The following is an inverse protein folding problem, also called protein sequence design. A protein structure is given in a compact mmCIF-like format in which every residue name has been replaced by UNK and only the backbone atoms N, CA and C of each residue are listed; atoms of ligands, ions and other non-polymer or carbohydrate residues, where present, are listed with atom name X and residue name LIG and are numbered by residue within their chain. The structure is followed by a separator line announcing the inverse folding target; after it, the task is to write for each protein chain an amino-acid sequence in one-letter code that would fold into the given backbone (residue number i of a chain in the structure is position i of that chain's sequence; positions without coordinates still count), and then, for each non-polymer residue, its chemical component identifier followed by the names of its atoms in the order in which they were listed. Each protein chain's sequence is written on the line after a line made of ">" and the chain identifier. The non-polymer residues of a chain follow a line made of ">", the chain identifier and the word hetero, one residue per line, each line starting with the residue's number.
data_IF_295621297891
#
_entry.id   IF_295621297891
#
_cell.length_a   1.000
_cell.length_b   1.000
_cell.length_c   1.000
_cell.angle_alpha   90.00
_cell.angle_beta   90.00
_cell.angle_gamma   90.00
#
_symmetry.space_group_name_H-M   'P 1'
#
loop_
_entity.id
_entity.type
_entity.pdbx_description
1 polymer ?
#
# COMPACT_ATOMS: atom_id res chain seq x y z
N UNK A 1 4.51 49.64 -19.24
CA UNK A 1 6.26 49.88 -18.23
C UNK A 1 6.29 49.54 -17.12
N UNK A 2 6.75 48.08 -16.96
CA UNK A 2 6.60 47.47 -15.89
C UNK A 2 8.10 47.41 -14.94
N UNK A 3 8.15 47.93 -14.49
CA UNK A 3 9.58 47.84 -12.88
C UNK A 3 9.64 46.98 -12.07
N UNK A 4 10.18 45.73 -12.88
CA UNK A 4 11.30 45.45 -12.09
C UNK A 4 12.44 45.83 -10.46
N UNK A 5 11.66 45.54 -9.84
CA UNK A 5 12.96 45.79 -8.63
C UNK A 5 13.35 44.33 -8.61
N UNK A 6 14.46 44.66 -8.00
CA UNK A 6 15.65 43.68 -8.03
C UNK A 6 15.42 43.80 -6.33
N UNK A 7 15.28 42.63 -5.99
CA UNK A 7 16.35 42.89 -4.68
C UNK A 7 17.29 42.32 -4.50
N UNK A 8 18.62 42.95 -4.22
CA UNK A 8 20.06 42.69 -3.77
C UNK A 8 19.48 42.19 -2.65
N UNK A 9 20.00 40.92 -1.73
CA UNK A 9 19.73 41.07 -0.62
C UNK A 9 21.34 41.00 -0.16
N UNK A 10 21.15 41.60 1.32
CA UNK A 10 22.90 42.28 1.77
C UNK A 10 23.67 41.05 1.60
N UNK A 11 25.02 41.18 1.53
CA UNK A 11 26.34 40.53 1.71
C UNK A 11 26.44 40.52 2.88
N UNK A 12 26.51 39.49 3.55
CA UNK A 12 27.05 39.02 5.14
C UNK A 12 28.35 38.89 5.03
N UNK A 13 28.78 39.80 5.58
CA UNK A 13 30.17 40.43 5.80
C UNK A 13 30.99 39.19 6.62
N UNK A 14 31.59 38.24 6.36
CA UNK A 14 32.34 37.52 7.17
C UNK A 14 32.75 38.14 8.82
N UNK A 15 32.72 37.52 10.23
CA UNK A 15 33.25 38.19 10.95
C UNK A 15 34.74 37.45 11.37
N UNK A 16 36.00 38.02 11.02
CA UNK A 16 37.30 37.34 10.91
C UNK A 16 37.98 36.80 12.39
N UNK A 17 36.80 37.06 13.16
CA UNK A 17 37.26 36.48 14.56
C UNK A 17 36.60 35.23 14.94
N UNK A 18 35.56 34.74 14.12
CA UNK A 18 34.84 33.86 14.01
C UNK A 18 35.29 32.54 13.52
N UNK A 19 35.34 31.44 13.90
CA UNK A 19 35.59 30.08 13.55
C UNK A 19 34.40 29.38 12.72
N UNK A 20 34.14 29.65 11.85
CA UNK A 20 33.17 29.02 11.27
C UNK A 20 32.82 27.81 10.60
N UNK A 21 34.28 26.57 10.86
CA UNK A 21 33.92 25.48 10.90
C UNK A 21 33.62 25.02 12.22
N UNK A 22 34.36 25.56 13.38
CA UNK A 22 33.60 25.02 14.34
C UNK A 22 32.37 25.51 14.72
N UNK A 23 31.58 26.70 14.43
CA UNK A 23 30.23 27.03 14.17
C UNK A 23 29.34 26.14 13.42
N UNK A 24 29.86 25.49 12.49
CA UNK A 24 29.14 24.87 11.45
C UNK A 24 29.14 23.23 12.26
N UNK A 25 30.05 22.72 12.77
CA UNK A 25 29.80 21.27 13.60
C UNK A 25 29.16 21.18 14.78
N UNK A 26 29.24 22.88 15.54
CA UNK A 26 28.09 22.49 16.41
C UNK A 26 26.88 22.67 16.10
N UNK A 27 26.21 23.35 15.02
CA UNK A 27 24.93 23.11 14.00
C UNK A 27 24.38 22.40 13.87
N UNK A 28 25.54 21.61 13.25
CA UNK A 28 25.22 19.80 12.55
C UNK A 28 24.77 18.93 13.50
N UNK A 29 25.48 18.83 14.32
CA UNK A 29 25.65 18.27 16.02
C UNK A 29 23.89 18.55 16.22
N UNK A 30 23.75 20.19 16.84
CA UNK A 30 22.40 20.07 17.29
C UNK A 30 21.11 19.89 16.23
N UNK A 31 21.23 19.27 14.65
CA UNK A 31 20.20 19.55 13.65
C UNK A 31 19.70 20.31 13.21
N UNK A 32 20.56 21.90 13.45
CA UNK A 32 20.36 23.01 12.11
C UNK A 32 21.20 23.50 11.10
N UNK A 33 20.95 22.18 10.17
CA UNK A 33 21.55 22.47 9.09
C UNK A 33 21.81 23.30 8.30
N UNK A 34 20.27 24.13 7.97
CA UNK A 34 20.65 25.68 7.16
C UNK A 34 21.15 26.51 7.69
N UNK A 35 21.53 26.79 8.93
CA UNK A 35 22.27 27.69 9.79
C UNK A 35 23.77 27.33 9.83
N UNK A 36 24.25 25.50 9.73
CA UNK A 36 25.14 24.87 9.37
C UNK A 36 25.65 25.43 8.23
N UNK A 37 24.67 25.12 6.58
CA UNK A 37 25.60 25.53 5.54
C UNK A 37 25.45 26.89 5.62
N UNK A 38 24.90 27.82 5.93
CA UNK A 38 25.18 29.31 5.88
C UNK A 38 26.24 29.78 6.84
N UNK A 39 26.64 29.02 8.11
CA UNK A 39 28.24 29.34 8.35
C UNK A 39 29.33 28.81 7.57
N UNK A 40 29.21 27.40 6.62
CA UNK A 40 30.13 27.05 6.09
C UNK A 40 29.86 27.92 4.69
N UNK A 41 29.56 28.24 4.34
CA UNK A 41 29.32 29.42 3.11
C UNK A 41 30.54 30.71 3.50
N UNK A 42 30.46 30.68 4.66
CA UNK A 42 31.45 32.00 5.23
C UNK A 42 32.81 31.67 5.65
N UNK A 43 33.52 30.20 5.16
CA UNK A 43 35.22 29.77 5.20
C UNK A 43 35.68 30.13 3.63
N UNK A 44 36.42 30.94 3.69
CA UNK A 44 37.56 30.57 2.42
C UNK A 44 38.23 29.84 2.61
N UNK A 45 38.25 28.89 2.17
CA UNK A 45 38.63 27.72 1.28
C UNK A 45 40.45 28.25 0.63
N UNK A 46 40.80 29.22 0.38
CA UNK A 46 41.72 30.08 0.11
C UNK A 46 43.13 30.12 1.10
N UNK A 47 42.55 30.24 2.47
CA UNK A 47 43.12 30.55 3.50
C UNK A 47 44.26 29.81 3.80
N UNK A 48 45.67 30.12 3.85
CA UNK A 48 46.32 28.72 4.93
C UNK A 48 45.64 28.36 6.01
N UNK A 49 45.94 26.87 6.56
CA UNK A 49 45.64 26.74 7.66
C UNK A 49 44.01 26.11 7.59
N UNK A 50 43.35 25.91 7.16
CA UNK A 50 42.06 25.74 7.06
C UNK A 50 41.81 24.02 6.93
N UNK A 51 41.13 23.78 7.56
CA UNK A 51 40.86 22.08 7.76
C UNK A 51 39.59 21.88 7.07
N UNK A 52 40.11 21.85 5.47
CA UNK A 52 39.47 20.76 4.52
C UNK A 52 38.83 19.77 4.62
N UNK A 53 39.07 18.88 5.59
CA UNK A 53 38.88 17.56 6.19
C UNK A 53 37.75 17.77 6.84
N UNK A 54 37.34 18.53 7.68
CA UNK A 54 36.19 18.97 8.62
C UNK A 54 35.35 19.60 7.86
N UNK A 55 35.85 20.24 6.93
CA UNK A 55 34.67 21.31 6.30
C UNK A 55 34.18 20.93 5.16
N UNK A 56 34.79 19.53 4.49
CA UNK A 56 33.68 18.54 3.91
C UNK A 56 33.43 17.70 4.23
N UNK A 57 33.74 17.31 5.33
CA UNK A 57 32.96 16.08 6.03
C UNK A 57 31.74 16.90 6.26
N UNK A 58 31.47 18.38 7.17
CA UNK A 58 30.64 18.85 7.31
C UNK A 58 29.63 19.32 5.99
N UNK A 59 30.29 19.51 5.18
CA UNK A 59 29.27 20.05 4.13
C UNK A 59 28.76 19.05 3.35
N UNK A 60 29.13 17.65 3.50
CA UNK A 60 28.33 16.43 2.97
C UNK A 60 27.61 15.99 3.93
N UNK A 61 27.89 16.50 5.65
CA UNK A 61 26.89 15.88 6.77
C UNK A 61 25.15 16.60 6.40
N UNK A 62 25.46 17.72 6.18
CA UNK A 62 24.55 19.11 6.34
C UNK A 62 23.87 18.53 4.26
N UNK A 63 24.58 18.36 3.29
CA UNK A 63 24.45 18.03 1.85
C UNK A 63 23.11 16.44 2.31
N UNK A 64 23.63 15.71 2.98
CA UNK A 64 22.98 13.96 3.37
C UNK A 64 21.07 14.21 4.14
N UNK A 65 21.49 15.35 5.51
CA UNK A 65 20.79 15.07 6.22
C UNK A 65 20.12 16.52 6.00
N UNK A 66 20.36 17.75 5.43
CA UNK A 66 19.25 18.73 5.40
C UNK A 66 17.59 18.38 5.03
N UNK A 67 17.19 19.38 4.93
CA UNK A 67 15.79 19.62 4.23
C UNK A 67 15.95 20.60 3.08
N UNK A 68 15.66 20.27 1.82
CA UNK A 68 15.72 18.89 1.08
C UNK A 68 17.19 18.27 1.04
N UNK A 69 16.76 17.22 1.19
CA UNK A 69 18.54 16.17 1.15
C UNK A 69 19.02 16.29 -0.33
N UNK A 70 20.45 16.02 -0.53
CA UNK A 70 21.25 16.71 -1.88
C UNK A 70 22.12 15.82 -1.86
N UNK A 71 21.44 14.29 -1.79
CA UNK A 71 22.46 13.01 -1.80
C UNK A 71 23.92 13.19 -2.71
N UNK A 72 23.32 13.75 -3.60
CA UNK A 72 25.00 13.96 -5.08
C UNK A 72 25.37 14.62 -4.33
N UNK A 73 25.10 15.55 -3.80
CA UNK A 73 25.82 17.20 -3.23
C UNK A 73 26.81 16.36 -2.23
N UNK A 74 26.82 15.45 -1.28
CA UNK A 74 26.76 14.77 0.42
C UNK A 74 28.01 13.63 -0.53
N UNK A 75 27.85 13.26 -1.81
CA UNK A 75 28.59 11.97 -2.13
C UNK A 75 29.90 12.51 -2.80
N UNK A 76 29.54 13.98 -3.35
CA UNK A 76 30.87 14.99 -3.67
C UNK A 76 31.67 15.69 -2.85
N UNK A 77 31.20 15.94 -1.76
CA UNK A 77 32.13 16.27 -0.29
C UNK A 77 32.41 15.69 0.52
N UNK A 78 31.81 14.75 0.70
CA UNK A 78 32.61 13.41 1.33
C UNK A 78 33.60 12.53 0.65
N UNK A 79 33.93 12.92 -0.86
CA UNK A 79 35.04 12.61 -1.55
C UNK A 79 35.66 13.30 -1.58
N UNK A 80 35.77 14.48 -1.84
CA UNK A 80 36.46 15.74 -1.75
C UNK A 80 37.39 15.63 -0.10
N UNK A 81 36.46 15.37 0.94
CA UNK A 81 37.25 15.20 2.33
C UNK A 81 38.17 13.94 2.16
N UNK A 82 37.70 12.64 1.76
CA UNK A 82 38.54 11.58 1.69
C UNK A 82 39.99 12.11 0.52
N UNK A 83 40.19 12.63 -0.22
CA UNK A 83 41.07 13.38 -1.34
C UNK A 83 41.72 14.23 0.17
N UNK A 84 41.16 15.18 0.81
CA UNK A 84 41.92 16.12 1.62
C UNK A 84 42.77 15.40 2.70
N UNK A 85 42.42 13.51 2.79
CA UNK A 85 43.16 13.09 3.51
C UNK A 85 42.44 12.52 4.74
N UNK A 86 41.05 12.15 4.48
CA UNK A 86 40.16 12.14 5.97
C UNK A 86 40.56 10.19 6.23
N UNK A 87 40.89 9.76 7.52
CA UNK A 87 41.10 8.59 7.65
C UNK A 87 39.64 7.89 8.44
N UNK A 88 39.07 8.51 9.22
CA UNK A 88 38.32 8.54 10.09
C UNK A 88 36.97 7.42 8.79
N UNK A 89 37.08 5.96 9.34
CA UNK A 89 36.39 5.00 8.92
C UNK A 89 34.73 5.26 8.73
N UNK A 90 33.67 5.87 9.35
CA UNK A 90 32.44 6.45 9.40
C UNK A 90 32.06 7.98 7.98
N UNK A 91 33.37 8.32 7.79
CA UNK A 91 33.33 8.63 6.44
C UNK A 91 32.37 8.12 5.25
N UNK A 92 32.56 6.54 5.15
CA UNK A 92 32.66 5.87 4.16
C UNK A 92 31.15 5.45 4.42
N UNK A 93 30.42 5.19 5.65
CA UNK A 93 29.28 4.95 5.85
C UNK A 93 28.01 6.08 5.24
N UNK A 94 28.53 7.61 5.34
CA UNK A 94 27.61 8.34 5.31
C UNK A 94 27.69 8.42 3.93
N UNK A 95 28.91 8.05 3.18
CA UNK A 95 29.00 7.86 1.67
C UNK A 95 28.13 7.12 1.14
N UNK A 96 27.74 5.82 1.90
CA UNK A 96 27.25 4.92 1.68
C UNK A 96 25.95 5.11 1.49
N UNK A 97 25.49 5.93 2.28
CA UNK A 97 23.90 6.19 2.76
C UNK A 97 23.34 7.58 1.79
N UNK A 98 24.36 7.95 0.86
CA UNK A 98 23.77 8.80 0.59
C UNK A 98 23.94 8.39 -1.07
N UNK A 99 25.04 7.88 -1.55
CA UNK A 99 24.51 6.50 -2.79
C UNK A 99 23.49 5.64 -3.02
N UNK A 100 22.91 5.07 -1.67
CA UNK A 100 21.82 4.71 -1.51
C UNK A 100 20.77 5.63 -2.01
N UNK A 101 20.28 6.95 -1.75
CA UNK A 101 19.40 7.56 -1.90
C UNK A 101 19.62 7.95 -3.37
N UNK A 102 20.60 7.69 -4.17
CA UNK A 102 20.91 8.27 -4.95
C UNK A 102 20.40 6.76 -6.39
N UNK A 103 20.01 5.99 -5.49
CA UNK A 103 19.62 4.68 -6.47
C UNK A 103 21.38 4.02 -6.62
N UNK A 104 22.29 4.69 -6.52
CA UNK A 104 23.89 4.04 -6.88
C UNK A 104 24.10 2.86 -5.74
N UNK A 105 23.14 1.30 -5.75
CA UNK A 105 23.80 0.41 -5.29
C UNK A 105 24.87 -0.37 -5.50
N UNK A 106 25.72 -0.15 -7.30
CA UNK A 106 26.80 -0.75 -7.04
C UNK A 106 27.82 -0.29 -6.33
N UNK A 107 27.93 1.01 -6.19
CA UNK A 107 28.13 1.50 -5.32
C UNK A 107 28.44 1.67 -3.81
N UNK A 108 27.19 1.71 -3.32
CA UNK A 108 27.21 1.19 -1.86
C UNK A 108 27.69 -0.31 -1.87
N UNK A 109 28.04 -1.09 -2.39
CA UNK A 109 28.54 -2.50 -2.25
C UNK A 109 29.66 -2.37 -2.49
N UNK A 110 30.61 -1.44 -3.40
CA UNK A 110 32.15 -1.12 -3.51
C UNK A 110 32.40 -0.30 -2.15
N UNK A 111 31.69 0.62 -1.76
CA UNK A 111 31.87 1.24 -0.93
C UNK A 111 31.74 0.51 0.80
N UNK A 112 30.84 -0.31 1.09
CA UNK A 112 30.74 -1.53 1.74
C UNK A 112 31.81 -2.45 2.31
N UNK A 113 32.79 -2.71 0.80
CA UNK A 113 33.42 -3.88 0.76
C UNK A 113 34.80 -3.22 1.42
N UNK A 114 35.11 -2.02 1.66
CA UNK A 114 36.07 -1.25 1.84
C UNK A 114 36.92 -1.68 2.96
N UNK A 115 38.20 -2.39 2.95
CA UNK A 115 38.84 -3.40 4.41
C UNK A 115 38.36 -2.43 5.39
N UNK A 116 38.58 -0.66 5.38
CA UNK A 116 38.40 0.32 6.24
C UNK A 116 36.68 0.20 7.01
N UNK A 117 35.64 -0.10 6.56
CA UNK A 117 34.32 -0.50 6.53
C UNK A 117 34.33 -2.03 7.50
N UNK A 118 34.61 -2.84 6.58
CA UNK A 118 34.36 -4.41 6.88
C UNK A 118 34.77 -4.39 8.11
N UNK A 119 36.32 -3.88 8.77
CA UNK A 119 36.90 -3.90 9.97
C UNK A 119 36.34 -3.31 10.91
N UNK A 120 36.19 -2.24 10.64
CA UNK A 120 35.40 -1.25 11.81
C UNK A 120 33.87 -1.09 11.77
N UNK A 121 33.32 -1.83 11.31
CA UNK A 121 31.89 -1.91 10.99
C UNK A 121 30.91 -3.28 10.63
N UNK A 122 31.83 -4.37 11.60
CA UNK A 122 31.67 -5.81 10.95
C UNK A 122 30.30 -6.14 11.87
N UNK A 123 30.28 -5.53 12.65
CA UNK A 123 29.41 -5.61 14.02
C UNK A 123 27.77 -5.06 13.71
N UNK A 124 28.26 -3.77 13.13
CA UNK A 124 26.83 -3.13 12.56
C UNK A 124 25.56 -3.76 12.03
N UNK A 125 24.74 -4.33 12.58
CA UNK A 125 22.87 -4.93 11.95
C UNK A 125 23.17 -4.34 10.29
N UNK A 126 22.98 -3.11 10.61
CA UNK A 126 22.80 -1.74 10.02
C UNK A 126 23.38 -2.25 8.31
N UNK A 127 24.51 -2.32 8.46
CA UNK A 127 25.57 -2.33 7.07
C UNK A 127 24.93 -3.57 6.65
N UNK A 128 24.71 -4.65 7.30
CA UNK A 128 24.64 -5.69 6.32
C UNK A 128 22.85 -5.83 5.85
N UNK A 129 22.12 -4.95 6.76
CA UNK A 129 20.68 -4.85 6.18
C UNK A 129 20.94 -3.79 4.72
N UNK A 130 21.73 -2.93 4.80
CA UNK A 130 22.03 -2.10 3.78
C UNK A 130 22.80 -2.91 2.32
N UNK A 131 23.28 -3.79 2.68
CA UNK A 131 24.19 -5.05 1.63
C UNK A 131 22.95 -5.63 1.57
N UNK A 132 22.13 -6.36 2.12
CA UNK A 132 21.71 -6.85 1.23
C UNK A 132 19.89 -6.73 0.72
N UNK A 133 20.02 -4.67 1.24
CA UNK A 133 18.90 -4.26 0.30
C UNK A 133 19.32 -3.59 -1.11
N UNK A 134 21.17 -3.35 -1.30
CA UNK A 134 21.75 -3.30 -2.66
C UNK A 134 21.63 -4.17 -3.59
N UNK A 135 21.99 -5.85 -2.89
CA UNK A 135 21.96 -6.69 -4.01
C UNK A 135 20.34 -6.87 -3.81
N UNK A 136 19.66 -7.11 -3.74
CA UNK A 136 17.94 -6.90 -4.27
C UNK A 136 17.61 -6.19 -5.02
N UNK A 137 18.20 -4.70 -4.97
CA UNK A 137 17.67 -3.55 -6.08
C UNK A 137 18.55 -3.61 -6.92
N UNK A 138 19.90 -4.60 -7.23
CA UNK A 138 19.88 -4.93 -8.46
C UNK A 138 20.02 -6.23 -8.91
N UNK A 139 18.97 -6.80 -8.15
CA UNK A 139 18.35 -7.96 -9.27
C UNK A 139 18.95 -9.30 -8.47
N UNK A 140 19.95 -9.15 -7.80
CA UNK A 140 21.04 -10.22 -7.07
C UNK A 140 20.46 -10.78 -6.07
N UNK A 141 19.53 -11.35 -6.36
CA UNK A 141 18.87 -12.34 -5.13
C UNK A 141 19.61 -13.32 -4.56
N UNK A 142 20.31 -14.08 -5.55
CA UNK A 142 20.82 -15.28 -4.70
C UNK A 142 22.57 -14.29 -3.68
N UNK A 143 22.87 -13.41 -4.04
CA UNK A 143 23.46 -12.81 -2.91
C UNK A 143 22.87 -11.75 -2.03
N UNK A 144 21.97 -11.55 -2.84
CA UNK A 144 20.87 -10.82 -1.23
C UNK A 144 20.57 -11.95 0.10
N UNK A 145 20.21 -12.86 -0.67
CA UNK A 145 19.93 -14.18 0.40
C UNK A 145 21.18 -15.03 0.83
N UNK A 146 21.99 -15.07 -0.14
CA UNK A 146 23.72 -15.08 0.90
C UNK A 146 23.79 -14.28 2.01
N UNK A 147 23.44 -13.35 1.90
CA UNK A 147 23.93 -11.76 2.16
C UNK A 147 22.94 -12.03 3.90
N UNK A 148 21.57 -12.36 3.68
CA UNK A 148 20.61 -12.57 4.55
C UNK A 148 20.87 -13.51 5.63
N UNK A 149 21.85 -14.69 5.37
CA UNK A 149 21.90 -16.06 5.96
C UNK A 149 23.32 -15.24 6.29
N UNK A 150 23.94 -14.95 5.96
CA UNK A 150 25.29 -14.63 7.01
C UNK A 150 24.88 -13.71 8.17
N UNK A 151 23.88 -11.83 7.67
CA UNK A 151 23.76 -11.42 8.66
C UNK A 151 22.57 -12.28 10.17
N UNK A 152 21.92 -13.38 9.75
CA UNK A 152 21.42 -14.30 10.83
C UNK A 152 22.11 -15.14 11.06
N UNK A 153 23.06 -15.82 11.23
CA UNK A 153 24.25 -16.25 11.72
C UNK A 153 25.42 -15.03 12.43
N UNK A 154 25.23 -13.63 11.84
CA UNK A 154 25.99 -13.13 12.88
C UNK A 154 25.38 -12.45 14.14
N UNK A 155 23.84 -11.78 13.53
CA UNK A 155 23.50 -11.25 14.53
C UNK A 155 21.97 -12.12 14.67
N UNK A 156 22.36 -13.46 15.59
CA UNK A 156 20.57 -14.44 15.73
C UNK A 156 20.02 -13.96 16.39
N UNK A 157 19.96 -12.92 17.47
CA UNK A 157 18.79 -11.72 18.15
C UNK A 157 17.95 -11.00 17.49
N UNK A 158 18.67 -10.56 16.03
CA UNK A 158 18.15 -9.66 15.35
C UNK A 158 17.49 -9.94 14.33
N UNK A 159 16.05 -10.03 14.31
CA UNK A 159 15.07 -10.85 13.90
C UNK A 159 14.84 -10.02 12.28
N UNK A 160 15.34 -8.58 12.13
CA UNK A 160 15.19 -8.02 10.97
C UNK A 160 15.60 -8.66 9.81
N UNK A 161 16.40 -9.43 10.38
CA UNK A 161 17.05 -10.28 8.50
C UNK A 161 15.78 -11.35 8.59
N UNK A 162 15.57 -12.26 9.77
CA UNK A 162 14.45 -13.29 8.95
C UNK A 162 13.38 -12.60 8.92
N UNK A 163 13.00 -11.20 8.77
CA UNK A 163 11.71 -10.98 8.49
C UNK A 163 11.97 -9.91 7.18
N UNK A 164 12.98 -9.54 6.95
CA UNK A 164 13.33 -9.36 5.53
C UNK A 164 13.35 -10.69 4.55
N UNK A 165 13.90 -11.67 4.73
CA UNK A 165 13.76 -13.13 4.13
C UNK A 165 12.51 -13.02 3.62
N UNK A 166 11.45 -13.22 4.80
CA UNK A 166 10.10 -13.50 4.73
C UNK A 166 9.70 -12.92 3.37
N UNK A 167 9.59 -11.23 3.34
CA UNK A 167 9.13 -10.18 2.49
C UNK A 167 9.82 -10.23 1.25
N UNK A 168 10.98 -10.98 1.07
CA UNK A 168 11.92 -11.46 -0.03
C UNK A 168 11.23 -12.33 -1.09
N UNK A 169 11.27 -13.29 0.08
CA UNK A 169 10.55 -14.76 -0.58
C UNK A 169 8.41 -14.38 -1.03
N UNK A 170 8.38 -13.66 -0.39
CA UNK A 170 6.72 -13.27 -0.68
C UNK A 170 6.52 -12.76 -2.06
N UNK A 171 7.61 -11.67 -2.28
CA UNK A 171 8.26 -10.64 -3.41
C UNK A 171 8.09 -11.62 -4.67
N UNK A 172 9.08 -12.88 -4.57
CA UNK A 172 9.38 -14.13 -5.34
C UNK A 172 8.40 -14.77 -5.49
N UNK A 173 7.32 -14.73 -5.05
CA UNK A 173 6.30 -15.76 -5.11
C UNK A 173 6.25 -17.01 -4.31
N UNK A 174 7.47 -17.31 -3.49
CA UNK A 174 7.46 -18.09 -3.34
C UNK A 174 7.28 -18.45 -1.78
N UNK A 175 5.51 -18.39 -1.99
CA UNK A 175 4.87 -18.37 -0.50
C UNK A 175 5.03 -19.47 0.46
N UNK A 176 5.17 -20.79 0.05
CA UNK A 176 5.20 -21.88 1.12
C UNK A 176 6.75 -21.44 1.93
N UNK A 177 7.60 -21.27 0.94
CA UNK A 177 9.48 -20.91 1.79
C UNK A 177 8.51 -19.68 2.96
N UNK A 178 8.14 -18.71 2.16
CA UNK A 178 7.99 -17.43 3.03
C UNK A 178 6.91 -17.78 4.42
N UNK A 179 5.87 -18.54 4.07
CA UNK A 179 5.29 -19.05 5.09
C UNK A 179 6.04 -19.76 6.29
N UNK A 180 6.73 -20.69 5.99
CA UNK A 180 8.10 -21.59 6.87
C UNK A 180 9.00 -20.48 7.77
N UNK A 181 9.23 -19.28 6.73
CA UNK A 181 10.32 -18.85 6.95
C UNK A 181 9.55 -17.15 8.25
N UNK A 182 8.56 -17.31 8.35
CA UNK A 182 7.48 -15.99 8.46
C UNK A 182 7.15 -17.03 10.19
N UNK A 183 6.93 -18.30 10.22
CA UNK A 183 6.45 -19.11 11.54
C UNK A 183 7.53 -18.60 12.11
N UNK A 184 8.99 -18.92 11.39
CA UNK A 184 10.04 -18.89 12.58
C UNK A 184 10.49 -17.38 12.92
N UNK A 185 10.00 -16.84 12.34
CA UNK A 185 9.88 -14.57 12.31
C UNK A 185 9.09 -14.87 13.92
N UNK A 186 7.79 -15.28 13.75
CA UNK A 186 6.97 -14.72 14.78
C UNK A 186 6.80 -15.50 16.11
N UNK A 187 7.86 -16.94 15.57
CA UNK A 187 8.57 -17.05 17.53
C UNK A 187 9.32 -16.52 17.81
N UNK A 188 9.64 -15.59 17.32
CA UNK A 188 11.11 -15.18 18.00
C UNK A 188 10.85 -13.50 18.01
N UNK A 189 9.80 -13.05 17.65
CA UNK A 189 9.07 -11.58 17.21
C UNK A 189 7.92 -11.67 17.41
N UNK A 190 7.03 -10.55 18.35
CA UNK A 190 5.82 -10.27 18.12
C UNK A 190 4.86 -9.84 17.14
N UNK A 191 6.24 -9.21 16.24
CA UNK A 191 5.34 -8.81 14.77
C UNK A 191 4.53 -7.42 14.87
N UNK A 192 5.13 -6.79 13.53
CA UNK A 192 3.44 -5.77 13.31
C UNK A 192 2.57 -6.35 12.47
N UNK A 193 1.26 -5.85 12.83
CA UNK A 193 -0.17 -6.08 12.01
C UNK A 193 0.19 -6.53 10.44
N UNK A 194 1.36 -5.71 9.58
CA UNK A 194 1.76 -5.96 8.37
C UNK A 194 2.11 -6.94 7.85
N UNK A 195 2.97 -7.84 9.17
CA UNK A 195 3.82 -9.08 8.97
C UNK A 195 2.88 -10.32 9.19
N UNK A 196 1.34 -10.07 9.98
CA UNK A 196 1.17 -10.85 10.16
C UNK A 196 -0.27 -10.84 8.74
N UNK A 197 -0.84 -9.92 7.91
CA UNK A 197 -1.72 -9.82 6.89
C UNK A 197 -1.00 -9.98 5.69
N UNK A 198 0.64 -9.98 5.59
CA UNK A 198 1.13 -10.54 4.43
C UNK A 198 1.55 -12.12 4.87
N UNK A 199 2.28 -12.66 5.74
CA UNK A 199 2.24 -13.82 6.06
C UNK A 199 0.90 -14.76 6.13
N UNK A 200 -0.18 -14.36 6.47
CA UNK A 200 -1.43 -15.21 6.48
C UNK A 200 -1.95 -14.85 4.60
N UNK A 201 -1.64 -13.69 3.98
CA UNK A 201 -1.98 -13.82 2.67
C UNK A 201 -1.08 -14.50 1.69
N UNK A 202 0.25 -14.99 2.01
CA UNK A 202 0.92 -15.92 1.28
C UNK A 202 0.27 -17.18 2.07
N UNK A 203 0.35 -17.68 2.99
CA UNK A 203 -0.15 -18.78 3.34
C UNK A 203 -1.41 -19.10 2.50
N UNK A 204 -2.33 -18.27 2.43
CA UNK A 204 -3.60 -18.32 1.28
C UNK A 204 -3.33 -18.91 -0.17
N UNK A 205 -1.78 -17.87 -0.22
CA UNK A 205 -1.43 -17.78 -1.53
C UNK A 205 -0.86 -19.54 -2.28
N UNK A 206 -0.12 -19.69 -1.36
CA UNK A 206 0.15 -21.53 -0.96
C UNK A 206 -0.45 -23.03 -1.06
N UNK A 207 -2.43 -21.99 -1.07
CA UNK A 207 -3.37 -23.15 -0.99
C UNK A 207 -3.13 -23.83 0.52
N UNK A 208 -2.35 -23.19 1.28
CA UNK A 208 -2.95 -23.96 2.53
C UNK A 208 -3.96 -22.95 3.53
N UNK A 209 -5.32 -22.79 2.77
CA UNK A 209 -6.33 -21.66 3.42
C UNK A 209 -6.70 -21.91 4.88
N UNK A 210 -6.89 -23.49 5.07
CA UNK A 210 -6.78 -23.41 6.75
C UNK A 210 -5.62 -22.88 7.34
N UNK A 211 -4.54 -23.01 7.63
CA UNK A 211 -3.47 -22.35 8.14
C UNK A 211 -3.87 -21.09 7.87
N UNK A 212 -3.88 -20.65 6.77
CA UNK A 212 -4.14 -19.00 6.62
C UNK A 212 -4.85 -18.80 7.55
N UNK A 213 -6.45 -19.81 7.68
CA UNK A 213 -7.27 -18.77 8.41
C UNK A 213 -6.87 -19.25 9.73
N UNK A 214 -6.60 -19.93 9.87
CA UNK A 214 -5.81 -20.04 12.01
C UNK A 214 -4.87 -19.40 12.64
N UNK A 215 -4.03 -18.63 11.27
CA UNK A 215 -2.45 -17.91 11.33
C UNK A 215 -3.50 -16.45 11.32
N UNK A 216 -4.80 -16.09 10.61
CA UNK A 216 -4.69 -14.79 10.69
C UNK A 216 -6.34 -14.63 12.15
N UNK A 217 -6.93 -15.56 12.17
CA UNK A 217 -7.65 -15.71 13.85
C UNK A 217 -6.65 -15.15 14.45
N UNK A 218 -5.62 -16.01 14.90
CA UNK A 218 -4.30 -15.27 15.96
C UNK A 218 -3.85 -14.22 15.60
N UNK A 219 -4.09 -13.43 14.24
CA UNK A 219 -3.96 -12.03 14.38
C UNK A 219 -5.14 -11.28 14.52
N UNK A 220 -6.46 -11.67 14.37
CA UNK A 220 -7.44 -11.34 14.61
C UNK A 220 -7.13 -10.99 15.97
N UNK A 221 -7.26 -11.78 17.45
CA UNK A 221 -6.94 -11.81 18.25
C UNK A 221 -6.11 -10.66 19.02
N UNK A 222 -4.87 -10.35 18.37
CA UNK A 222 -4.06 -9.88 18.46
C UNK A 222 -4.47 -7.95 18.22
N UNK A 223 -4.93 -8.06 17.09
CA UNK A 223 -5.59 -7.01 16.33
C UNK A 223 -6.77 -6.80 16.15
N UNK A 224 -7.79 -7.20 16.87
CA UNK A 224 -9.35 -7.23 16.95
C UNK A 224 -9.85 -6.15 16.09
N UNK A 225 -9.04 -4.93 16.15
CA UNK A 225 -9.74 -3.73 14.98
C UNK A 225 -9.66 -3.39 13.76
N UNK A 226 -8.45 -4.12 13.63
CA UNK A 226 -7.66 -4.13 12.03
C UNK A 226 -8.49 -4.44 10.82
N UNK A 227 -8.66 -3.78 9.96
CA UNK A 227 -9.58 -3.64 8.93
C UNK A 227 -9.07 -4.80 7.64
N UNK A 228 -7.48 -4.71 7.62
CA UNK A 228 -6.92 -5.93 6.85
C UNK A 228 -6.71 -7.18 7.12
N UNK A 229 -6.38 -7.38 8.41
CA UNK A 229 -6.64 -8.74 8.88
C UNK A 229 -8.07 -8.98 8.89
N UNK A 230 -9.23 -8.32 8.88
CA UNK A 230 -10.80 -9.18 8.67
C UNK A 230 -10.88 -9.17 7.41
N UNK A 231 -10.11 -8.52 6.65
CA UNK A 231 -10.10 -8.64 5.16
C UNK A 231 -9.26 -10.04 4.38
N UNK A 232 -8.38 -10.23 4.79
CA UNK A 232 -7.84 -11.46 4.67
C UNK A 232 -8.17 -12.81 4.96
N UNK A 233 -8.68 -12.36 6.46
CA UNK A 233 -9.32 -13.46 7.05
C UNK A 233 -10.72 -13.98 6.43
N UNK A 234 -11.48 -13.16 6.11
CA UNK A 234 -12.64 -12.97 5.47
C UNK A 234 -12.34 -13.45 4.03
N UNK A 235 -11.57 -13.18 3.15
CA UNK A 235 -11.13 -13.39 2.23
C UNK A 235 -10.94 -15.19 2.12
N UNK A 236 -9.97 -15.59 3.57
CA UNK A 236 -9.76 -16.62 3.36
C UNK A 236 -11.15 -17.82 3.51
N UNK A 237 -11.96 -17.60 4.55
CA UNK A 237 -13.28 -18.38 4.70
C UNK A 237 -13.61 -18.47 3.29
N UNK A 238 -13.76 -17.40 2.35
CA UNK A 238 -14.74 -17.28 1.13
C UNK A 238 -13.65 -19.12 0.50
N UNK A 239 -12.24 -19.22 0.29
CA UNK A 239 -11.12 -20.03 0.00
C UNK A 239 -11.89 -21.38 0.94
N UNK A 240 -11.77 -21.46 1.73
CA UNK A 240 -12.52 -22.28 2.21
C UNK A 240 -14.06 -22.50 2.36
N UNK A 241 -14.95 -22.08 1.64
CA UNK A 241 -16.41 -21.98 1.01
C UNK A 241 -17.22 -22.21 2.27
N UNK A 242 -16.64 -20.99 3.00
CA UNK A 242 -17.72 -20.81 4.55
C UNK A 242 -17.88 -18.97 4.36
N UNK A 243 -19.13 -18.83 3.31
CA UNK A 243 -19.72 -17.65 2.99
C UNK A 243 -20.09 -16.88 4.62
N UNK A 244 -20.43 -17.90 5.15
CA UNK A 244 -21.63 -17.25 6.39
C UNK A 244 -20.62 -16.78 7.39
N UNK A 245 -19.18 -17.39 7.65
CA UNK A 245 -18.00 -16.61 8.57
C UNK A 245 -17.19 -15.86 8.53
N UNK A 246 -17.11 -15.52 6.72
CA UNK A 246 -16.90 -14.36 6.31
C UNK A 246 -18.01 -13.14 6.60
N UNK A 247 -18.89 -13.37 6.13
CA UNK A 247 -20.13 -12.46 6.34
C UNK A 247 -20.17 -11.96 7.76
N UNK A 248 -19.72 -12.79 8.69
CA UNK A 248 -20.07 -12.28 10.07
C UNK A 248 -18.83 -11.30 10.89
N UNK A 249 -18.31 -11.98 10.32
CA UNK A 249 -16.62 -11.04 10.68
C UNK A 249 -16.18 -9.90 10.05
N UNK A 250 -16.96 -9.70 8.28
CA UNK A 250 -17.14 -8.44 8.15
C UNK A 250 -18.07 -7.81 8.64
N UNK A 251 -18.96 -8.08 9.08
CA UNK A 251 -20.49 -7.82 9.65
C UNK A 251 -20.04 -6.83 10.79
N UNK A 252 -19.34 -7.66 11.91
CA UNK A 252 -18.37 -7.19 13.05
C UNK A 252 -17.90 -5.96 12.83
N UNK A 253 -16.67 -5.92 12.06
CA UNK A 253 -15.83 -4.84 11.82
C UNK A 253 -17.18 -3.77 11.20
N UNK A 254 -17.64 -4.14 10.61
CA UNK A 254 -18.51 -2.75 10.09
C UNK A 254 -19.46 -2.16 10.91
N UNK A 255 -19.44 -2.86 12.19
CA UNK A 255 -20.11 -1.65 13.24
C UNK A 255 -18.99 -0.77 13.73
N UNK A 256 -17.66 -1.01 13.35
CA UNK A 256 -17.07 0.23 14.00
C UNK A 256 -16.68 1.00 12.41
N UNK A 257 -16.45 0.45 11.30
CA UNK A 257 -16.29 1.33 10.24
C UNK A 257 -17.65 0.77 9.43
N UNK A 258 -18.35 1.68 9.48
CA UNK A 258 -20.06 1.77 8.17
C UNK A 258 -19.60 1.29 6.45
N UNK A 259 -17.99 1.90 6.68
CA UNK A 259 -18.17 1.17 5.07
C UNK A 259 -18.01 0.05 4.52
N UNK A 260 -18.00 -0.85 5.49
CA UNK A 260 -17.85 -2.39 5.09
C UNK A 260 -19.24 -3.02 4.90
N UNK A 261 -20.24 -2.41 5.22
CA UNK A 261 -21.51 -2.39 5.32
C UNK A 261 -22.04 -3.19 3.44
N UNK A 262 -21.58 -2.77 2.56
CA UNK A 262 -21.56 -2.78 1.38
C UNK A 262 -21.19 -4.49 1.10
N UNK A 263 -19.97 -4.65 1.57
CA UNK A 263 -19.69 -5.67 1.37
C UNK A 263 -20.35 -7.38 2.43
N UNK A 264 -20.19 -6.57 3.26
CA UNK A 264 -21.03 -7.42 4.54
C UNK A 264 -21.97 -7.91 4.03
N UNK A 265 -23.23 -6.99 3.33
CA UNK A 265 -24.59 -7.24 3.11
C UNK A 265 -24.16 -8.31 2.07
N UNK A 266 -23.32 -8.46 0.89
CA UNK A 266 -22.83 -8.96 -0.49
C UNK A 266 -22.14 -10.35 0.27
N UNK A 267 -21.61 -10.36 1.03
CA UNK A 267 -21.15 -11.92 1.78
C UNK A 267 -22.70 -12.55 2.78
N UNK A 268 -23.11 -11.89 3.01
CA UNK A 268 -24.59 -12.27 3.58
C UNK A 268 -25.14 -12.98 2.71
N UNK A 269 -25.67 -12.22 1.04
CA UNK A 269 -26.14 -12.70 0.36
C UNK A 269 -25.41 -13.78 -0.20
N UNK A 270 -24.52 -13.95 -0.46
CA UNK A 270 -23.14 -14.96 -0.92
C UNK A 270 -23.86 -16.25 -0.02
N UNK A 271 -23.77 -15.92 1.11
CA UNK A 271 -23.94 -17.41 2.28
C UNK A 271 -25.71 -17.55 2.73
N UNK A 272 -26.62 -17.11 1.12
CA UNK A 272 -27.62 -17.26 1.72
C UNK A 272 -28.63 -17.32 2.49
N UNK A 273 -28.00 -15.97 2.65
CA UNK A 273 -28.67 -15.22 4.19
C UNK A 273 -29.61 -13.68 3.60
N UNK A 274 -30.15 -13.69 2.86
CA UNK A 274 -30.58 -12.72 2.06
C UNK A 274 -31.77 -11.73 2.48
N UNK A 275 -32.27 -12.32 4.00
CA UNK A 275 -32.80 -10.94 4.95
C UNK A 275 -31.84 -10.52 5.47
N UNK A 276 -30.77 -10.83 5.89
CA UNK A 276 -29.78 -10.29 7.12
C UNK A 276 -29.01 -9.44 5.68
N UNK A 277 -28.87 -9.90 4.25
CA UNK A 277 -28.17 -9.27 3.41
C UNK A 277 -28.89 -7.79 2.95
N UNK A 278 -30.20 -7.90 3.37
CA UNK A 278 -31.20 -6.54 2.91
C UNK A 278 -31.38 -5.60 3.81
N UNK A 279 -31.48 -5.81 5.10
CA UNK A 279 -31.01 -5.57 6.67
C UNK A 279 -29.88 -4.51 6.48
N UNK A 280 -28.88 -5.51 5.99
CA UNK A 280 -27.74 -3.97 6.14
C UNK A 280 -27.52 -3.17 5.44
N UNK A 281 -27.90 -3.89 3.78
CA UNK A 281 -28.23 -3.25 2.44
C UNK A 281 -28.99 -2.04 2.85
N UNK A 282 -30.27 -1.70 3.98
CA UNK A 282 -30.82 -0.48 4.43
C UNK A 282 -29.69 0.29 5.07
N UNK A 283 -29.04 0.05 5.49
CA UNK A 283 -27.92 1.02 6.69
C UNK A 283 -26.97 1.71 5.70
N UNK A 284 -26.96 1.12 3.97
CA UNK A 284 -25.68 1.47 3.25
C UNK A 284 -25.93 3.18 3.36
N UNK A 285 -25.17 4.00 2.97
CA UNK A 285 -24.90 5.18 2.67
C UNK A 285 -25.16 5.40 1.46
N UNK A 286 -24.16 5.07 0.41
CA UNK A 286 -24.01 5.43 -0.65
C UNK A 286 -25.50 5.11 -1.39
N UNK A 287 -26.25 5.62 -2.01
CA UNK A 287 -27.74 5.57 -2.40
C UNK A 287 -27.64 4.28 -3.85
N UNK A 288 -26.74 5.11 -4.36
CA UNK A 288 -26.37 4.10 -5.74
C UNK A 288 -25.74 2.87 -5.41
N UNK A 289 -24.75 2.42 -4.86
CA UNK A 289 -24.14 0.95 -4.10
C UNK A 289 -25.72 0.37 -3.42
N UNK A 290 -26.13 0.89 -2.68
CA UNK A 290 -27.73 0.32 -2.04
C UNK A 290 -28.39 -0.16 -3.25
N UNK A 291 -29.04 0.78 -4.27
CA UNK A 291 -29.99 0.41 -4.95
C UNK A 291 -29.49 -0.61 -5.99
N UNK A 292 -28.33 -1.15 -6.12
CA UNK A 292 -27.87 -1.24 -6.95
C UNK A 292 -27.60 -2.92 -6.47
N UNK A 293 -27.30 -2.84 -5.29
CA UNK A 293 -27.16 -4.41 -3.98
C UNK A 293 -28.72 -5.05 -4.46
N UNK A 294 -29.28 -3.68 -4.01
CA UNK A 294 -31.01 -4.41 -3.11
C UNK A 294 -31.55 -5.02 -4.28
N UNK A 295 -31.45 -4.39 -5.91
CA UNK A 295 -31.79 -5.11 -7.19
C UNK A 295 -31.17 -6.66 -6.77
N UNK A 296 -30.03 -6.81 -7.49
CA UNK A 296 -29.29 -8.27 -7.16
C UNK A 296 -30.21 -9.19 -6.08
N UNK A 297 -30.19 -8.71 -4.69
CA UNK A 297 -30.96 -9.48 -3.26
C UNK A 297 -32.51 -9.60 -3.92
N UNK A 298 -33.09 -8.59 -4.41
CA UNK A 298 -34.18 -9.12 -4.80
C UNK A 298 -34.96 -10.01 -6.27
N UNK A 299 -34.15 -9.90 -7.02
CA UNK A 299 -33.83 -10.70 -8.43
C UNK A 299 -33.57 -12.20 -8.20
N UNK A 300 -32.91 -12.42 -7.35
CA UNK A 300 -32.40 -13.68 -6.77
C UNK A 300 -34.05 -13.87 -5.72
N UNK A 301 -34.51 -13.44 -4.67
CA UNK A 301 -35.74 -13.52 -4.34
C UNK A 301 -36.81 -13.77 -5.40
N UNK A 302 -37.04 -13.61 -6.11
CA UNK A 302 -38.03 -13.55 -7.26
C UNK A 302 -39.58 -12.05 -6.68
N UNK A 303 -38.57 -11.53 -5.95
CA UNK A 303 -38.91 -10.49 -5.58
C UNK A 303 -39.36 -9.13 -6.58
N UNK A 304 -40.05 -9.81 -7.95
CA UNK A 304 -40.41 -8.62 -8.76
C UNK A 304 -41.52 -7.41 -8.44
N UNK A 305 -42.22 -7.71 -7.91
CA UNK A 305 -42.92 -6.34 -7.27
C UNK A 305 -42.31 -5.20 -6.69
N UNK A 306 -41.52 -5.81 -5.38
CA UNK A 306 -40.53 -4.37 -4.80
C UNK A 306 -39.19 -4.22 -5.82
N UNK A 307 -38.98 -5.16 -6.65
CA UNK A 307 -38.10 -4.15 -8.31
C UNK A 307 -38.44 -3.08 -8.83
N UNK A 308 -39.60 -3.35 -8.72
CA UNK A 308 -40.51 -2.61 -9.91
C UNK A 308 -40.70 -1.10 -9.36
N UNK A 309 -41.11 -1.83 -8.18
CA UNK A 309 -41.20 -0.24 -6.55
C UNK A 309 -40.03 0.66 -6.92
N UNK A 310 -39.17 -0.15 -6.75
CA UNK A 310 -37.35 0.83 -6.85
C UNK A 310 -37.47 1.70 -8.17
N UNK A 311 -37.92 1.60 -8.75
CA UNK A 311 -37.59 2.24 -10.44
C UNK A 311 -37.53 3.81 -10.12
N UNK A 312 -38.09 4.58 -9.96
CA UNK A 312 -38.28 5.83 -8.92
C UNK A 312 -37.00 6.32 -8.72
N UNK A 313 -36.94 5.47 -7.69
CA UNK A 313 -35.13 5.81 -6.64
C UNK A 313 -34.40 5.80 -7.38
N UNK A 314 -34.08 4.18 -8.43
CA UNK A 314 -32.97 3.87 -9.48
C UNK A 314 -32.83 5.24 -10.04
N UNK A 315 -33.73 5.94 -11.21
CA UNK A 315 -34.09 6.73 -11.61
C UNK A 315 -32.83 8.13 -11.43
N UNK A 316 -34.21 8.29 -9.92
CA UNK A 316 -32.91 9.53 -9.52
C UNK A 316 -31.48 9.72 -8.78
N UNK A 317 -30.89 8.22 -8.29
CA UNK A 317 -30.15 8.13 -8.41
C UNK A 317 -29.06 8.03 -9.30
N UNK A 318 -29.55 8.27 -10.56
CA UNK A 318 -28.24 8.37 -11.64
C UNK A 318 -28.59 6.74 -12.60
N UNK A 319 -28.87 6.18 -11.92
CA UNK A 319 -28.85 4.58 -12.45
C UNK A 319 -29.70 4.06 -13.84
N UNK A 320 -30.43 5.32 -14.04
CA UNK A 320 -31.54 5.30 -15.53
C UNK A 320 -30.54 4.90 -16.64
N UNK A 321 -28.77 5.13 -16.84
CA UNK A 321 -27.96 4.92 -18.01
C UNK A 321 -27.75 3.69 -17.68
N UNK A 322 -27.61 3.06 -16.74
CA UNK A 322 -27.13 1.36 -17.20
C UNK A 322 -28.00 0.31 -17.37
N UNK A 323 -27.43 0.46 -18.70
CA UNK A 323 -28.79 -1.11 -19.16
C UNK A 323 -28.99 -1.97 -18.73
N UNK A 324 -27.88 -2.83 -18.32
CA UNK A 324 -28.24 -3.79 -17.42
C UNK A 324 -29.95 -3.48 -16.21
N UNK A 325 -29.60 -2.55 -15.52
CA UNK A 325 -30.19 -2.43 -14.50
C UNK A 325 -31.78 -2.12 -15.08
N UNK A 326 -31.83 -1.59 -16.41
CA UNK A 326 -32.89 -0.96 -17.22
C UNK A 326 -33.75 -2.40 -17.81
N UNK A 327 -32.80 -3.08 -18.04
CA UNK A 327 -33.49 -4.61 -18.48
C UNK A 327 -34.27 -5.32 -17.36
N UNK A 328 -33.04 -5.15 -15.94
CA UNK A 328 -33.54 -6.18 -14.72
C UNK A 328 -35.03 -5.47 -14.37
N UNK A 329 -35.10 -3.99 -14.62
CA UNK A 329 -36.85 -3.54 -14.46
C UNK A 329 -37.58 -3.45 -15.43
N UNK A 330 -37.19 -3.87 -16.75
CA UNK A 330 -38.07 -4.02 -17.55
C UNK A 330 -38.73 -5.39 -16.96
N UNK A 331 -37.83 -6.52 -16.65
CA UNK A 331 -38.44 -7.88 -16.76
C UNK A 331 -39.11 -7.82 -15.84
N UNK A 332 -38.87 -7.01 -14.34
CA UNK A 332 -39.90 -7.11 -12.85
C UNK A 332 -41.38 -6.33 -13.56
N UNK A 333 -41.00 -5.16 -14.42
CA UNK A 333 -42.39 -4.56 -14.58
C UNK A 333 -43.51 -5.80 -15.74
N UNK A 334 -42.31 -6.70 -16.36
CA UNK A 334 -43.17 -7.80 -16.80
C UNK A 334 -43.84 -8.88 -16.37
N UNK A 335 -43.41 -8.98 -15.19
CA UNK A 335 -43.73 -10.18 -14.35
C UNK A 335 -44.98 -9.38 -13.22
N UNK A 336 -45.17 -8.50 -13.24
CA UNK A 336 -46.20 -7.44 -12.76
C UNK A 336 -47.40 -7.23 -14.25
N UNK A 337 -47.10 -8.21 -15.13
CA UNK A 337 -47.92 -7.67 -16.23
C UNK A 337 -48.40 -6.20 -16.76
N UNK A 338 -46.80 -5.21 -16.15
CA UNK A 338 -46.94 -3.89 -16.52
C UNK A 338 -46.34 -3.38 -17.89
N UNK A 339 -47.09 -3.86 -18.84
CA UNK A 339 -46.45 -3.77 -20.30
C UNK A 339 -46.01 -2.19 -20.55
N UNK A 340 -46.46 -1.24 -20.46
CA UNK A 340 -46.30 0.24 -20.74
C UNK A 340 -44.94 0.46 -20.13
N UNK A 341 -44.68 -0.19 -18.87
CA UNK A 341 -43.50 -0.33 -18.33
C UNK A 341 -41.96 -1.04 -18.52
N UNK A 342 -42.88 -1.61 -19.11
CA UNK A 342 -41.93 -2.95 -20.05
C UNK A 342 -41.28 -1.91 -21.13
N UNK A 343 -41.92 -1.20 -21.87
CA UNK A 343 -41.67 -0.72 -23.20
C UNK A 343 -40.41 0.44 -22.61
N UNK A 344 -40.74 0.88 -22.01
CA UNK A 344 -40.09 2.39 -21.68
C UNK A 344 -38.82 2.45 -20.97
N UNK A 345 -38.80 1.07 -20.69
CA UNK A 345 -37.56 0.64 -20.06
C UNK A 345 -36.22 -0.21 -21.50
N UNK A 346 -37.01 -1.13 -21.97
CA UNK A 346 -36.82 -1.72 -23.29
C UNK A 346 -36.52 -0.47 -24.07
N UNK A 347 -36.40 0.03 -24.55
CA UNK A 347 -36.18 1.39 -26.01
C UNK A 347 -35.17 1.81 -25.71
N UNK A 348 -34.85 1.93 -24.35
CA UNK A 348 -33.63 2.68 -24.11
C UNK A 348 -32.00 1.98 -24.28
N UNK A 349 -32.88 0.33 -24.68
CA UNK A 349 -31.77 -0.73 -24.64
C UNK A 349 -30.86 -0.81 -26.12
N UNK A 350 -29.52 -0.80 -26.41
CA UNK A 350 -28.67 -0.43 -27.61
C UNK A 350 -27.55 -1.42 -27.72
N UNK A 351 -27.25 -1.92 -26.27
CA UNK A 351 -26.34 -3.04 -26.33
C UNK A 351 -26.70 -4.53 -26.91
N UNK A 352 -26.25 -5.07 -27.69
CA UNK A 352 -26.93 -6.33 -28.92
C UNK A 352 -27.48 -7.16 -27.87
N UNK A 353 -26.78 -7.92 -26.81
CA UNK A 353 -27.12 -8.94 -26.00
C UNK A 353 -28.48 -8.46 -25.87
N UNK A 354 -28.47 -7.18 -24.81
CA UNK A 354 -29.67 -6.72 -23.96
C UNK A 354 -31.20 -6.49 -25.01
N UNK A 355 -30.29 -6.23 -26.80
CA UNK A 355 -31.26 -5.81 -27.61
C UNK A 355 -32.14 -7.20 -27.90
N UNK A 356 -31.31 -8.02 -28.10
CA UNK A 356 -31.97 -9.58 -28.39
C UNK A 356 -32.53 -10.15 -27.73
N UNK A 357 -32.03 -9.96 -26.30
CA UNK A 357 -33.52 -10.72 -24.67
C UNK A 357 -34.59 -9.48 -24.55
N UNK A 358 -34.54 -8.15 -25.33
CA UNK A 358 -35.57 -7.52 -25.44
C UNK A 358 -36.54 -7.58 -26.55
N UNK A 359 -36.14 -8.10 -27.22
CA UNK A 359 -37.05 -8.64 -28.81
C UNK A 359 -37.83 -10.16 -28.09
N UNK A 360 -37.11 -10.61 -27.56
CA UNK A 360 -37.62 -12.05 -26.89
C UNK A 360 -38.69 -11.26 -26.12
N UNK A 361 -37.92 -10.88 -24.85
CA UNK A 361 -39.87 -10.36 -24.23
C UNK A 361 -40.69 -9.56 -24.71
N UNK A 362 -40.66 -8.82 -25.61
CA UNK A 362 -41.39 -8.30 -26.75
C UNK A 362 -42.58 -9.63 -26.91
N UNK A 363 -41.69 -10.36 -28.26
CA UNK A 363 -42.30 -11.81 -28.73
C UNK A 363 -43.11 -12.16 -27.90
N UNK A 364 -43.19 -12.79 -26.56
CA UNK A 364 -43.58 -12.67 -25.43
C UNK A 364 -44.90 -12.14 -24.56
N UNK A 365 -45.09 -11.28 -24.78
CA UNK A 365 -45.57 -9.95 -24.53
C UNK A 365 -46.69 -9.90 -25.44
N UNK A 366 -46.38 -9.85 -27.18
CA UNK A 366 -47.17 -10.30 -27.45
C UNK A 366 -48.18 -11.45 -27.75
N UNK A 367 -47.57 -12.57 -27.70
CA UNK A 367 -48.40 -13.62 -27.00
C UNK A 367 -49.09 -13.56 -25.92
N UNK A 368 -48.75 -13.08 -25.32
CA UNK A 368 -49.79 -12.67 -24.37
C UNK A 368 -50.90 -11.92 -24.51
N UNK A 369 -51.01 -11.30 -25.78
CA UNK A 369 -52.16 -10.78 -26.69
C UNK A 369 -53.70 -10.81 -26.17
N UNK A 370 -54.04 -10.85 -25.13
CA UNK A 370 -55.36 -11.37 -24.75
C UNK A 370 -56.05 -11.87 -23.52
N UNK A 371 -55.14 -12.22 -23.05
CA UNK A 371 -55.23 -13.28 -22.03
C UNK A 371 -54.02 -13.06 -20.94
N UNK A 372 -54.20 -11.99 -20.08
CA UNK A 372 -52.82 -12.03 -18.98
C UNK A 372 -52.75 -13.15 -18.33
N UNK A 373 -53.09 -13.92 -17.83
CA UNK A 373 -53.11 -14.96 -17.08
C UNK A 373 -51.38 -15.86 -17.83
N UNK A 374 -51.55 -16.15 -18.98
CA UNK A 374 -50.64 -16.77 -19.76
C UNK A 374 -49.25 -16.74 -19.70
N UNK A 375 -49.25 -15.35 -18.73
CA UNK A 375 -47.84 -14.70 -18.43
C UNK A 375 -47.58 -14.28 -17.71
N UNK A 376 -48.29 -14.77 -16.58
CA UNK A 376 -47.93 -14.45 -14.68
C UNK A 376 -47.17 -15.64 -14.22
#
# INVERSE_FOLDING_TARGET
>A
MVVTVSFVAPAHSADPDVDYIELAALLVRDGEYERAAAALADVDLGAEGVDLIKYHTLDGMIALSGTPSRPADAVAAFQRSIDAGQVEPSIYLFMAQAQFGLERYADVLKTLNLPAVRENFANLPSIHLMRIQAHWLLGQHDLAFQAIAAGQRQFPANTQFLRRQVFYLMELGLYQEAAESGRAYLSRSEGKVEDYVAIGAALKRSRQAQQAANFLETARLKFPDDENVVKVLASTYLDLNRPLAAAELTYQAALSNPALLVEAAELFRRARQPVRALMLNAQIRDQSAKLKQRLGILVELERYAEVAAMEPAMLRAGLGTDQEIRYALAYAHFKQADFAAVERNLQVLTKPELFRKATELRKIMQDCGGDRWKCT
#
